data_IF_329641099656
#
_entry.id   IF_329641099656
#
_cell.length_a   1.000
_cell.length_b   1.000
_cell.length_c   1.000
_cell.angle_alpha   90.00
_cell.angle_beta   90.00
_cell.angle_gamma   90.00
#
_symmetry.space_group_name_H-M   'P 1'
#
loop_
_entity.id
_entity.type
_entity.pdbx_description
1 polymer ?
#
# COMPACT_ATOMS: atom_id res chain seq x y z
N UNK A 1 -15.49 1.43 3.03
CA UNK A 1 -13.95 2.31 3.21
C UNK A 1 -12.79 1.87 2.14
N UNK A 2 -12.35 2.79 1.49
CA UNK A 2 -10.78 2.96 1.10
C UNK A 2 -9.51 3.84 1.62
N UNK A 3 -8.65 3.66 1.38
CA UNK A 3 -7.71 4.55 1.41
C UNK A 3 -7.17 5.15 0.30
N UNK A 4 -7.14 6.13 0.12
CA UNK A 4 -6.28 7.17 -1.65
C UNK A 4 -4.87 6.91 -0.90
N UNK A 5 -3.67 6.62 -1.10
CA UNK A 5 -2.34 6.50 -1.47
C UNK A 5 -1.70 7.04 -2.60
N UNK A 6 0.01 8.00 -1.99
CA UNK A 6 0.52 7.79 -3.33
C UNK A 6 1.68 6.17 -2.89
N UNK A 7 1.78 5.99 -3.98
CA UNK A 7 2.63 4.22 -4.00
C UNK A 7 3.98 4.58 -4.54
N UNK A 8 5.21 3.87 -4.31
CA UNK A 8 6.35 3.65 -5.09
C UNK A 8 6.93 2.36 -4.96
N UNK A 9 6.61 1.76 -5.91
CA UNK A 9 7.09 0.23 -6.01
C UNK A 9 8.69 0.23 -6.55
N UNK A 10 9.55 0.00 -6.04
CA UNK A 10 10.55 -0.26 -6.35
C UNK A 10 11.44 -1.25 -7.31
N UNK A 11 12.33 -0.44 -8.66
CA UNK A 11 13.02 -1.30 -9.20
C UNK A 11 13.77 -1.92 -8.82
N UNK A 12 14.37 -3.48 -9.17
CA UNK A 12 14.89 -4.68 -8.71
C UNK A 12 14.45 -5.47 -7.79
N UNK A 13 13.48 -4.68 -6.82
CA UNK A 13 12.83 -5.77 -5.78
C UNK A 13 11.62 -6.44 -6.96
N UNK A 14 11.31 -6.07 -7.90
CA UNK A 14 10.13 -7.00 -8.56
C UNK A 14 10.63 -7.04 -10.12
N UNK A 15 10.19 -8.32 -10.75
CA UNK A 15 11.01 -8.38 -12.25
C UNK A 15 9.33 -7.58 -12.94
N UNK A 16 7.85 -7.77 -12.59
CA UNK A 16 6.86 -7.57 -13.04
C UNK A 16 5.84 -6.22 -12.08
N UNK A 17 5.56 -5.17 -12.98
CA UNK A 17 4.64 -4.22 -12.18
C UNK A 17 3.39 -4.93 -11.51
N UNK A 18 2.84 -4.39 -10.30
CA UNK A 18 1.70 -4.91 -9.96
C UNK A 18 0.96 -4.66 -10.62
N UNK A 19 -0.73 -5.12 -10.77
CA UNK A 19 -2.05 -4.48 -11.27
C UNK A 19 -3.24 -4.47 -10.39
N UNK A 20 -4.50 -3.93 -10.42
CA UNK A 20 -5.01 -4.01 -10.04
C UNK A 20 -5.17 -5.60 -9.11
N UNK A 21 -6.19 -5.80 -8.09
CA UNK A 21 -6.19 -6.55 -7.02
C UNK A 21 -4.98 -7.63 -6.38
N UNK A 22 -4.07 -6.72 -6.68
CA UNK A 22 -2.39 -7.12 -6.28
C UNK A 22 -3.09 -7.05 -4.11
N UNK A 23 -2.06 -8.09 -3.61
CA UNK A 23 -2.57 -7.83 -2.21
C UNK A 23 -1.39 -8.30 -1.05
N UNK A 24 -0.97 -7.39 -1.36
CA UNK A 24 0.72 -7.60 -0.26
C UNK A 24 -0.13 -7.27 1.35
N UNK A 25 1.27 -6.89 2.31
CA UNK A 25 1.19 -6.69 3.45
C UNK A 25 1.54 -5.58 3.16
N UNK A 26 0.86 -4.48 4.16
CA UNK A 26 1.30 -3.38 4.59
C UNK A 26 1.77 -2.89 6.46
N UNK A 27 2.93 -2.58 6.36
CA UNK A 27 3.75 -2.16 7.20
C UNK A 27 3.69 -0.66 7.79
N UNK A 28 3.10 -0.02 8.78
CA UNK A 28 2.64 1.51 9.09
C UNK A 28 3.89 1.90 9.92
N UNK A 29 4.61 2.84 9.82
CA UNK A 29 5.68 3.11 10.81
C UNK A 29 4.88 3.30 11.76
N UNK A 30 6.10 2.99 12.69
CA UNK A 30 5.24 2.70 13.85
C UNK A 30 4.45 1.39 14.52
N UNK A 31 3.87 1.04 13.73
CA UNK A 31 3.10 -0.57 14.00
C UNK A 31 4.24 -1.45 13.41
N UNK A 32 4.40 -2.42 14.10
CA UNK A 32 5.52 -3.21 13.96
C UNK A 32 4.44 -4.37 13.24
N UNK A 33 3.43 -4.43 12.58
CA UNK A 33 2.43 -5.44 12.38
C UNK A 33 2.30 -5.34 11.15
N UNK A 34 1.95 -6.85 9.96
CA UNK A 34 2.00 -6.96 8.88
C UNK A 34 0.11 -6.64 8.55
N UNK A 35 -0.18 -5.95 7.93
CA UNK A 35 -1.84 -5.50 7.53
C UNK A 35 -1.93 -5.99 6.10
N UNK A 36 -2.17 -7.09 5.82
CA UNK A 36 -2.75 -7.88 4.53
C UNK A 36 -3.77 -6.26 3.92
N UNK A 37 -3.27 -6.17 2.52
CA UNK A 37 -4.19 -4.98 2.29
C UNK A 37 -4.25 -5.41 0.60
N UNK A 38 -5.27 -4.63 -0.08
CA UNK A 38 -5.53 -4.89 -1.75
C UNK A 38 -5.96 -3.94 -2.36
N UNK A 39 -4.82 -3.52 -3.25
CA UNK A 39 -5.07 -2.68 -4.11
C UNK A 39 -6.34 -2.92 -4.95
N UNK A 40 -7.21 -1.84 -5.15
CA UNK A 40 -8.38 -1.61 -5.67
C UNK A 40 -8.81 -1.00 -7.25
N UNK A 41 -7.52 0.11 -7.27
CA UNK A 41 -7.43 0.78 -8.16
C UNK A 41 -5.77 0.94 -8.17
N UNK A 42 -4.88 0.35 -8.98
CA UNK A 42 -3.45 1.05 -8.75
C UNK A 42 -2.94 1.10 -10.97
N UNK A 43 -3.33 2.55 -11.52
CA UNK A 43 -2.53 2.74 -12.45
C UNK A 43 -1.12 2.96 -12.56
N UNK A 44 -0.78 2.12 -12.35
CA UNK A 44 1.51 2.03 -12.42
C UNK A 44 1.47 1.75 -13.97
N UNK A 45 2.02 2.43 -14.65
CA UNK A 45 2.88 2.82 -15.98
C UNK A 45 4.48 2.62 -15.92
N UNK A 46 5.14 2.33 -14.38
CA UNK A 46 6.69 2.11 -14.38
C UNK A 46 6.74 1.71 -12.39
N UNK A 47 7.98 1.43 -12.41
CA UNK A 47 8.66 1.51 -11.28
C UNK A 47 9.60 2.64 -11.09
N UNK A 48 9.39 3.03 -9.42
CA UNK A 48 10.56 4.32 -8.72
C UNK A 48 9.83 5.69 -9.38
N UNK A 49 8.50 5.18 -9.87
CA UNK A 49 7.51 6.44 -9.96
C UNK A 49 6.24 6.46 -8.94
N UNK A 50 5.97 8.41 -8.20
CA UNK A 50 4.57 7.62 -7.29
C UNK A 50 3.49 7.67 -8.33
N UNK A 51 2.64 6.71 -7.87
CA UNK A 51 1.16 6.57 -8.48
C UNK A 51 0.27 6.35 -7.20
N UNK A 52 -1.02 7.44 -7.97
CA UNK A 52 -2.20 7.16 -6.86
C UNK A 52 -2.88 5.84 -6.69
N UNK A 53 -3.12 5.45 -5.81
CA UNK A 53 -3.59 4.30 -5.30
C UNK A 53 -5.17 4.10 -4.48
N UNK A 54 -5.82 3.41 -4.89
CA UNK A 54 -7.33 3.01 -3.86
C UNK A 54 -6.77 1.70 -3.46
N UNK A 55 -6.72 1.44 -1.74
CA UNK A 55 -6.01 0.32 -1.03
C UNK A 55 -7.47 0.27 -0.19
N UNK A 56 -7.55 -0.88 0.24
CA UNK A 56 -8.80 -1.71 1.30
C UNK A 56 -7.67 -2.37 2.02
N UNK A 57 -7.98 -2.60 3.51
CA UNK A 57 -7.34 -3.35 4.54
C UNK A 57 -8.50 -4.44 3.89
N UNK A 58 -7.32 -5.99 4.07
CA UNK A 58 -8.15 -6.92 3.82
C UNK A 58 -9.01 -7.97 4.57
N UNK A 59 -9.35 -7.72 5.75
CA UNK A 59 -9.44 -8.68 6.69
C UNK A 59 -9.91 -7.95 8.31
N UNK A 60 -10.04 -6.68 8.76
CA UNK A 60 -9.86 -6.49 9.52
C UNK A 60 -10.48 -4.84 9.24
N UNK A 61 -11.47 -3.85 9.62
CA UNK A 61 -11.77 -2.98 9.13
C UNK A 61 -11.67 -1.89 10.65
N UNK A 62 -11.41 -2.13 11.88
CA UNK A 62 -10.93 -1.52 12.57
C UNK A 62 -9.63 -1.00 12.27
N UNK A 63 -8.49 -1.63 11.46
CA UNK A 63 -7.50 -0.76 10.83
C UNK A 63 -7.64 0.73 10.60
N UNK A 64 -8.92 0.93 9.78
CA UNK A 64 -8.57 2.07 9.44
C UNK A 64 -8.76 2.97 10.46
N UNK A 65 -9.22 2.83 11.69
CA UNK A 65 -9.01 4.01 12.82
C UNK A 65 -7.90 3.84 12.87
N UNK A 66 -6.87 3.51 12.89
CA UNK A 66 -5.54 3.02 13.80
C UNK A 66 -4.86 3.92 12.46
N UNK A 67 -4.71 4.85 10.83
CA UNK A 67 -3.95 5.44 10.11
C UNK A 67 -4.78 6.84 9.99
N UNK A 68 -3.66 7.58 10.06
CA UNK A 68 -3.83 8.74 9.13
C UNK A 68 -3.43 9.00 8.01
N UNK A 69 -3.87 10.31 7.50
CA UNK A 69 -2.87 11.00 6.64
C UNK A 69 -1.76 11.62 6.82
N UNK A 70 -1.09 11.70 6.00
CA UNK A 70 0.80 11.89 5.88
C UNK A 70 1.37 10.37 6.61
N UNK A 71 0.56 9.18 6.69
CA UNK A 71 1.53 8.20 7.20
C UNK A 71 1.93 7.47 6.61
N UNK A 72 3.45 7.43 6.45
CA UNK A 72 3.93 6.49 5.37
C UNK A 72 4.07 4.61 6.12
N UNK A 73 4.04 3.80 4.93
CA UNK A 73 4.16 2.38 5.34
C UNK A 73 4.95 1.43 3.97
N UNK A 74 5.61 0.81 4.89
CA UNK A 74 6.14 -0.40 3.40
C UNK A 74 5.05 -1.22 3.10
N UNK A 75 5.50 -1.25 1.80
CA UNK A 75 4.93 -2.69 1.35
C UNK A 75 5.87 -3.46 1.03
N UNK A 76 5.37 -5.00 1.73
CA UNK A 76 5.59 -6.14 2.15
C UNK A 76 5.62 -7.67 0.80
N UNK A 77 6.34 -7.97 0.59
CA UNK A 77 5.71 -9.55 -0.15
C UNK A 77 6.88 -10.24 0.54
N UNK A 78 6.17 -10.79 1.67
CA UNK A 78 6.79 -11.93 2.93
C UNK A 78 8.00 -10.63 3.89
N UNK A 79 9.28 -11.26 3.77
CA UNK A 79 10.54 -10.33 3.97
C UNK A 79 10.79 -9.62 3.51
N UNK A 80 10.66 -8.85 2.28
CA UNK A 80 10.75 -8.07 1.47
C UNK A 80 10.16 -7.05 0.81
N UNK A 81 10.48 -6.32 1.56
CA UNK A 81 10.33 -4.80 0.60
C UNK A 81 10.07 -4.54 -0.61
N UNK A 82 9.41 -4.34 -1.30
CA UNK A 82 8.81 -3.93 -2.64
C UNK A 82 8.81 -2.81 -3.21
N UNK A 83 7.92 -1.47 -1.99
CA UNK A 83 8.07 -0.48 -1.74
C UNK A 83 7.35 -0.04 -0.87
N UNK A 84 7.05 1.52 -1.03
CA UNK A 84 6.31 2.20 0.29
C UNK A 84 5.15 3.00 -0.17
N UNK A 85 4.27 3.48 0.46
CA UNK A 85 3.27 4.29 0.61
C UNK A 85 2.79 5.31 1.21
N UNK A 86 2.27 6.13 1.14
CA UNK A 86 1.97 7.04 1.85
C UNK A 86 0.54 7.73 1.85
N UNK A 87 -0.17 7.46 2.82
CA UNK A 87 -1.86 7.91 2.61
C UNK A 87 -2.26 9.11 2.60
N UNK A 88 -2.90 9.42 1.49
CA UNK A 88 -3.07 11.02 1.33
C UNK A 88 -4.27 11.40 1.97
N UNK A 89 -5.55 10.37 2.09
CA UNK A 89 -7.15 9.95 3.04
C UNK A 89 -7.16 9.27 3.10
N UNK A 90 -8.22 9.05 3.73
CA UNK A 90 -9.41 7.63 4.24
C UNK A 90 -10.53 8.30 3.69
N UNK A 91 -11.41 7.50 3.12
CA UNK A 91 -12.81 7.35 2.10
C UNK A 91 -13.41 6.43 2.72
N UNK A 92 -14.84 6.98 2.97
CA UNK A 92 -15.68 5.88 3.73
C UNK A 92 -16.55 5.27 2.14
#
# INVERSE_FOLDING_TARGET
>A
MYLIAEVIFYAGQRKQLPADGYRPDAVFSGLNEYRGITFTELPIEGFDAPTPAAIKFSFQDAHYQEVVPGQVFKIMEGLHQVGEGRIISIEK
#
